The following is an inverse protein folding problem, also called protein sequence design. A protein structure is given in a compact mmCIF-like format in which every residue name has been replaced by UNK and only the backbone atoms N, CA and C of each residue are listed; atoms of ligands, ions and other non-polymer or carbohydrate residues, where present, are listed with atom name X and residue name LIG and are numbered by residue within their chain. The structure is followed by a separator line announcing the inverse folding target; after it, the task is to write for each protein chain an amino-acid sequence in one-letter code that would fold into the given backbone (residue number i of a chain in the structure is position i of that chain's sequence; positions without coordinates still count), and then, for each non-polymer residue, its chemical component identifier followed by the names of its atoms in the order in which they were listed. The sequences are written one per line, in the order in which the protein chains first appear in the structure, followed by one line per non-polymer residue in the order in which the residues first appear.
data_IF_262378943342
#
_entry.id   IF_262378943342
#
_cell.length_a   1.000
_cell.length_b   1.000
_cell.length_c   1.000
_cell.angle_alpha   90.00
_cell.angle_beta   90.00
_cell.angle_gamma   90.00
#
_symmetry.space_group_name_H-M   'P 1'
#
loop_
_entity.id
_entity.type
_entity.pdbx_description
1 polymer ?
#
# COMPACT_ATOMS: atom_id res chain seq x y z
N UNK A 1 -1.78 -15.46 11.37
CA UNK A 1 -3.39 -14.88 11.21
C UNK A 1 -4.00 -14.48 10.19
N UNK A 2 -2.72 -13.63 9.42
CA UNK A 2 -3.50 -13.13 7.73
C UNK A 2 -2.83 -13.46 6.72
N UNK A 3 -2.72 -14.89 6.99
CA UNK A 3 -2.02 -15.61 5.50
C UNK A 3 -3.03 -15.72 4.57
N UNK A 4 -2.63 -16.21 3.46
CA UNK A 4 -3.35 -16.44 2.17
C UNK A 4 -4.55 -17.55 2.62
N UNK A 5 -4.54 -18.55 3.04
CA UNK A 5 -5.67 -19.75 3.57
C UNK A 5 -6.47 -18.70 4.70
N UNK A 6 -6.15 -18.43 5.84
CA UNK A 6 -6.75 -17.24 6.42
C UNK A 6 -7.47 -16.30 5.88
N UNK A 7 -7.23 -15.39 5.24
CA UNK A 7 -7.89 -14.05 4.02
C UNK A 7 -8.83 -15.10 3.28
N UNK A 8 -8.43 -16.13 2.14
CA UNK A 8 -9.70 -17.03 1.96
C UNK A 8 -10.82 -17.80 2.49
N UNK A 9 -10.42 -17.81 3.56
CA UNK A 9 -11.96 -19.08 4.45
C UNK A 9 -12.85 -17.06 4.90
N UNK A 10 -11.85 -16.89 5.63
CA UNK A 10 -12.76 -15.29 6.04
C UNK A 10 -13.47 -14.52 4.91
N UNK A 11 -13.32 -14.20 3.68
CA UNK A 11 -13.65 -14.13 2.60
C UNK A 11 -15.24 -14.75 1.73
N UNK A 12 -14.59 -16.23 2.13
CA UNK A 12 -15.58 -17.13 1.80
C UNK A 12 -16.82 -16.97 2.68
N UNK A 13 -16.49 -16.81 4.25
CA UNK A 13 -17.46 -16.52 5.15
C UNK A 13 -18.40 -14.85 4.93
N UNK A 14 -17.71 -13.61 4.64
CA UNK A 14 -18.40 -12.99 4.36
C UNK A 14 -19.29 -13.00 2.98
N UNK A 15 -18.91 -13.46 1.77
CA UNK A 15 -19.65 -13.95 0.47
C UNK A 15 -20.67 -14.55 1.05
N UNK A 16 -20.97 -15.56 1.58
CA UNK A 16 -21.84 -16.73 2.73
C UNK A 16 -23.02 -16.07 3.14
N UNK A 17 -22.23 -14.57 3.73
CA UNK A 17 -23.38 -13.93 4.40
C UNK A 17 -23.48 -12.28 3.52
N UNK A 18 -23.47 -12.25 2.42
CA UNK A 18 -23.98 -11.32 1.16
C UNK A 18 -22.76 -10.16 1.10
N UNK A 19 -21.81 -10.58 2.21
CA UNK A 19 -20.98 -8.98 2.31
C UNK A 19 -20.48 -8.67 1.15
N UNK A 20 -19.89 -7.23 0.83
CA UNK A 20 -18.82 -6.88 -0.20
C UNK A 20 -17.90 -7.14 0.90
N UNK A 21 -16.63 -7.25 0.03
CA UNK A 21 -15.34 -7.94 0.16
C UNK A 21 -13.99 -6.80 0.04
N UNK A 22 -13.46 -6.38 0.84
CA UNK A 22 -12.00 -5.54 0.44
C UNK A 22 -11.16 -6.56 0.90
N UNK A 23 -9.70 -6.79 0.16
CA UNK A 23 -8.90 -7.03 0.47
C UNK A 23 -7.79 -5.77 0.46
N UNK A 24 -7.10 -5.89 1.73
CA UNK A 24 -6.05 -5.00 1.90
C UNK A 24 -4.96 -5.66 2.12
N UNK A 25 -3.82 -5.38 1.07
CA UNK A 25 -2.20 -5.66 0.80
C UNK A 25 -1.33 -4.87 2.17
N UNK A 26 -0.86 -5.06 2.91
CA UNK A 26 0.52 -4.32 4.00
C UNK A 26 1.28 -4.73 2.92
N UNK A 27 1.64 -5.80 2.37
CA UNK A 27 3.27 -5.98 2.04
C UNK A 27 4.19 -6.15 3.12
N UNK A 28 3.87 -6.60 4.28
CA UNK A 28 4.57 -6.71 5.44
C UNK A 28 3.93 -7.95 6.09
N UNK A 29 5.37 -8.10 7.05
CA UNK A 29 5.18 -9.60 8.02
C UNK A 29 3.98 -8.91 8.97
N UNK A 30 4.18 -8.04 9.13
CA UNK A 30 3.43 -7.66 10.69
C UNK A 30 2.51 -6.52 9.91
N UNK A 31 1.68 -5.95 10.73
CA UNK A 31 1.12 -4.63 10.93
C UNK A 31 1.79 -3.02 9.93
N UNK A 32 1.20 -3.36 9.04
CA UNK A 32 2.05 -1.65 8.33
C UNK A 32 1.23 -0.40 8.93
N UNK A 33 1.88 0.63 9.51
CA UNK A 33 1.51 2.17 9.57
C UNK A 33 2.48 2.81 9.11
N UNK A 34 1.90 4.28 9.44
CA UNK A 34 2.98 5.09 9.46
C UNK A 34 4.76 5.14 9.99
N UNK A 35 4.62 4.50 10.79
CA UNK A 35 5.58 3.99 11.81
C UNK A 35 6.59 2.84 11.85
N UNK A 36 5.88 2.33 10.54
CA UNK A 36 6.12 0.89 10.15
C UNK A 36 6.13 -0.03 8.91
N UNK A 37 6.39 0.42 7.97
CA UNK A 37 6.65 0.00 6.94
C UNK A 37 7.36 -1.20 6.43
N UNK A 38 8.15 -1.82 7.20
CA UNK A 38 9.15 -2.91 6.85
C UNK A 38 8.69 -3.76 5.71
N UNK A 39 9.24 -4.17 4.96
CA UNK A 39 9.54 -4.80 3.92
C UNK A 39 9.00 -6.07 4.93
N UNK A 40 8.46 -7.42 3.86
CA UNK A 40 8.84 -8.75 4.23
C UNK A 40 9.84 -9.66 4.34
N UNK A 41 10.52 -10.45 5.98
CA UNK A 41 11.63 -10.84 5.69
C UNK A 41 12.29 -11.27 4.47
N UNK A 42 11.01 -12.44 4.06
CA UNK A 42 11.66 -12.68 2.53
C UNK A 42 12.04 -12.26 1.33
N UNK A 43 11.66 -10.71 1.44
CA UNK A 43 11.94 -9.88 0.90
C UNK A 43 13.16 -8.82 0.85
N UNK A 44 13.58 -8.83 2.14
CA UNK A 44 15.21 -8.08 2.55
C UNK A 44 16.40 -8.55 1.26
N UNK A 45 16.48 -7.82 1.04
CA UNK A 45 17.98 -7.80 -0.18
C UNK A 45 17.66 -7.79 -1.58
N UNK A 46 16.38 -7.96 -1.51
CA UNK A 46 15.91 -7.87 -2.95
C UNK A 46 15.99 -5.97 -3.56
N UNK A 47 16.34 -5.93 -4.81
CA UNK A 47 16.34 -4.59 -5.97
C UNK A 47 14.98 -4.63 -5.98
N UNK A 48 14.75 -3.61 -6.40
CA UNK A 48 13.91 -2.53 -7.07
C UNK A 48 13.01 -4.01 -8.25
N UNK A 49 13.71 -4.34 -9.32
CA UNK A 49 12.87 -4.95 -9.74
C UNK A 49 12.05 -6.57 -9.10
N UNK A 50 13.16 -7.02 -8.59
CA UNK A 50 12.75 -8.30 -8.15
C UNK A 50 11.66 -7.89 -6.68
N UNK A 51 11.55 -6.71 -6.13
CA UNK A 51 10.40 -6.12 -5.31
C UNK A 51 9.18 -6.01 -6.17
N UNK A 52 9.51 -5.57 -7.18
CA UNK A 52 8.25 -5.29 -8.00
C UNK A 52 7.66 -6.87 -8.24
N UNK A 53 8.51 -7.61 -9.01
CA UNK A 53 8.18 -9.42 -8.88
C UNK A 53 7.37 -9.62 -7.67
N UNK A 54 7.60 -9.46 -6.39
CA UNK A 54 7.23 -10.13 -5.29
C UNK A 54 6.00 -9.86 -5.27
N UNK A 55 6.00 -8.14 -5.42
CA UNK A 55 4.32 -7.72 -5.56
C UNK A 55 3.15 -8.46 -6.04
N UNK A 56 4.03 -8.44 -7.55
CA UNK A 56 3.22 -8.73 -8.38
C UNK A 56 2.57 -10.40 -7.85
N UNK A 57 3.37 -11.28 -7.76
CA UNK A 57 3.58 -12.87 -7.32
C UNK A 57 2.25 -12.19 -6.01
N UNK A 58 2.63 -12.16 -5.24
CA UNK A 58 2.16 -12.51 -3.96
C UNK A 58 0.26 -11.89 -4.49
N UNK A 59 0.56 -10.42 -4.42
CA UNK A 59 -1.15 -10.13 -5.29
C UNK A 59 -1.62 -10.82 -5.83
N UNK A 60 -1.27 -11.36 -7.17
CA UNK A 60 -1.89 -12.38 -7.83
C UNK A 60 -2.15 -13.22 -7.42
N UNK A 61 -1.16 -14.17 -6.54
CA UNK A 61 -1.47 -15.73 -5.74
C UNK A 61 -2.71 -15.51 -4.87
N UNK A 62 -2.77 -14.40 -3.76
CA UNK A 62 -3.93 -14.06 -2.48
C UNK A 62 -5.12 -13.84 -3.98
N UNK A 63 -5.35 -13.44 -4.96
CA UNK A 63 -6.29 -13.26 -5.74
C UNK A 63 -6.64 -14.53 -6.52
N UNK A 64 -6.00 -14.92 -7.20
CA UNK A 64 -6.53 -16.31 -7.54
C UNK A 64 -7.14 -17.15 -6.66
N UNK A 65 -6.17 -17.26 -5.34
CA UNK A 65 -7.01 -18.16 -4.66
C UNK A 65 -8.68 -17.64 -4.37
N UNK A 66 -8.79 -16.50 -4.17
CA UNK A 66 -10.40 -15.93 -4.22
C UNK A 66 -11.07 -16.46 -5.20
N UNK A 67 -10.73 -16.06 -6.15
CA UNK A 67 -11.55 -16.14 -7.73
C UNK A 67 -11.78 -17.51 -7.69
N UNK A 68 -10.67 -18.49 -7.75
CA UNK A 68 -10.74 -20.06 -7.22
C UNK A 68 -11.99 -20.60 -6.70
N UNK A 69 -12.25 -20.05 -5.49
CA UNK A 69 -13.30 -19.99 -4.42
C UNK A 69 -14.90 -19.22 -4.96
N UNK A 70 -14.96 -18.81 -5.62
CA UNK A 70 -15.93 -17.39 -6.55
C UNK A 70 -15.76 -16.10 -6.00
N UNK A 71 -15.08 -16.15 -4.82
CA UNK A 71 -15.21 -14.67 -3.88
C UNK A 71 -14.75 -13.62 -4.92
N UNK A 72 -15.43 -12.28 -5.31
CA UNK A 72 -14.72 -10.88 -5.82
C UNK A 72 -14.85 -10.26 -5.30
N UNK A 73 -13.29 -9.51 -4.87
CA UNK A 73 -13.16 -8.11 -4.23
C UNK A 73 -13.86 -7.44 -4.77
N UNK A 74 -15.25 -6.38 -4.22
CA UNK A 74 -14.76 -4.86 -4.71
C UNK A 74 -13.79 -4.09 -4.41
N UNK A 75 -13.03 -3.90 -3.37
CA UNK A 75 -12.01 -3.25 -3.39
C UNK A 75 -10.79 -3.84 -3.19
N UNK A 76 -9.86 -3.60 -3.50
CA UNK A 76 -8.16 -4.10 -3.43
C UNK A 76 -7.69 -2.73 -2.73
N UNK A 77 -7.15 -2.35 -1.54
CA UNK A 77 -6.15 -1.81 -1.10
C UNK A 77 -4.83 -2.09 -1.75
N UNK A 78 -3.74 -1.41 -1.74
CA UNK A 78 -2.59 -1.45 -2.03
C UNK A 78 -1.59 -0.88 -1.41
N UNK A 79 -0.73 -1.52 -0.44
CA UNK A 79 -0.65 -0.50 1.02
C UNK A 79 -1.20 -0.06 1.74
N UNK A 80 -0.94 -0.03 3.25
CA UNK A 80 -1.79 0.61 4.39
C UNK A 80 -0.94 1.90 4.93
N UNK A 81 -1.78 2.90 5.09
CA UNK A 81 -1.23 3.95 5.61
C UNK A 81 -0.07 4.44 5.14
N UNK A 82 0.51 4.51 3.79
CA UNK A 82 1.60 4.55 2.95
C UNK A 82 2.35 5.15 2.75
N UNK A 83 1.92 6.47 3.65
CA UNK A 83 2.43 8.37 3.32
C UNK A 83 3.33 7.98 3.72
N UNK A 84 4.28 7.79 4.78
CA UNK A 84 5.83 7.38 4.70
C UNK A 84 6.71 6.46 4.31
N UNK A 85 6.11 6.26 2.40
CA UNK A 85 6.05 5.11 1.47
C UNK A 85 6.02 3.85 2.09
N UNK A 86 6.44 2.69 1.30
CA UNK A 86 6.53 1.16 2.22
C UNK A 86 7.67 0.57 1.83
N UNK A 87 7.62 -0.79 2.12
CA UNK A 87 8.80 -1.47 2.03
C UNK A 87 9.91 -1.40 1.82
N UNK A 88 10.48 -0.70 3.68
CA UNK A 88 11.52 0.13 4.11
C UNK A 88 12.08 -1.61 4.24
N UNK A 89 13.47 -1.07 4.41
CA UNK A 89 14.65 -2.11 4.95
C UNK A 89 14.41 -1.69 6.16
N UNK A 90 14.69 -2.84 6.79
CA UNK A 90 14.84 -2.64 8.47
C UNK A 90 15.66 -1.66 9.17
N UNK A 91 16.89 -1.18 8.69
CA UNK A 91 17.71 -0.25 8.98
C UNK A 91 17.44 0.91 9.23
N UNK A 92 16.17 1.03 8.46
CA UNK A 92 15.53 2.61 7.84
C UNK A 92 13.96 2.82 8.66
N UNK A 93 13.69 1.46 9.03
CA UNK A 93 12.45 1.87 9.95
C UNK A 93 12.84 2.85 11.46
N UNK A 94 14.41 2.90 11.88
CA UNK A 94 14.67 3.05 13.25
C UNK A 94 15.25 4.46 12.87
N UNK A 95 15.97 4.74 11.56
CA UNK A 95 16.87 5.95 11.12
C UNK A 95 16.24 6.70 9.83
N UNK A 96 15.12 6.54 9.25
CA UNK A 96 14.77 7.52 7.99
C UNK A 96 16.02 7.62 7.09
N UNK A 97 16.64 6.80 6.83
CA UNK A 97 17.72 7.55 6.23
C UNK A 97 17.76 6.64 4.84
N UNK A 98 17.33 5.91 4.77
CA UNK A 98 17.56 5.16 2.92
C UNK A 98 16.63 5.53 2.01
N UNK A 99 16.02 6.11 1.96
CA UNK A 99 15.21 7.05 0.81
C UNK A 99 15.39 8.51 0.75
N UNK A 100 16.32 9.19 -0.27
CA UNK A 100 17.12 10.34 -0.21
C UNK A 100 15.70 11.36 -0.65
N UNK A 101 15.06 11.59 1.04
CA UNK A 101 14.34 13.04 0.67
C UNK A 101 15.13 14.10 0.38
N UNK A 102 15.07 15.15 -0.74
CA UNK A 102 15.49 16.29 -0.79
C UNK A 102 14.83 17.21 0.13
N UNK A 103 15.47 18.33 0.22
CA UNK A 103 15.33 19.45 0.96
C UNK A 103 14.22 19.78 0.06
N UNK A 104 13.91 19.31 -1.30
CA UNK A 104 12.92 20.45 -2.19
C UNK A 104 11.73 19.73 -2.11
N UNK A 105 11.61 18.17 -1.69
CA UNK A 105 10.18 17.08 -1.24
C UNK A 105 9.96 17.82 0.47
N UNK A 106 10.95 18.28 0.79
CA UNK A 106 10.34 19.35 2.51
C UNK A 106 9.79 20.40 1.84
N UNK A 107 9.88 21.17 1.04
CA UNK A 107 10.09 22.53 0.69
C UNK A 107 7.76 22.42 0.42
N UNK A 108 7.88 21.86 -0.19
CA UNK A 108 6.89 21.40 -1.03
C UNK A 108 5.38 20.72 -0.03
N UNK A 109 5.90 19.99 0.93
CA UNK A 109 5.23 18.85 2.03
C UNK A 109 4.37 20.37 3.07
N UNK A 110 2.96 19.85 3.22
CA UNK A 110 2.31 20.83 4.19
C UNK A 110 2.77 20.14 5.85
N UNK A 111 2.69 21.47 6.32
CA UNK A 111 3.33 21.30 7.54
C UNK A 111 2.90 20.27 8.94
N UNK A 112 2.00 19.86 8.16
CA UNK A 112 1.27 18.42 9.23
C UNK A 112 1.95 17.33 8.57
N UNK A 113 2.70 16.94 7.04
CA UNK A 113 3.77 16.51 6.47
C UNK A 113 4.85 16.25 7.66
N UNK A 114 5.50 16.82 7.74
CA UNK A 114 7.05 17.75 8.45
C UNK A 114 7.03 17.27 9.68
N UNK A 115 5.64 16.91 10.41
CA UNK A 115 6.01 16.48 12.37
C UNK A 115 6.36 15.27 12.64
N UNK A 116 7.74 15.34 12.97
CA UNK A 116 8.63 14.23 12.84
C UNK A 116 8.34 12.55 12.37
N UNK A 117 7.70 12.29 11.48
CA UNK A 117 7.91 11.47 10.27
C UNK A 117 8.56 11.72 9.45
N UNK A 118 9.88 10.92 9.52
CA UNK A 118 10.50 11.16 8.38
C UNK A 118 9.93 10.68 7.34
N UNK A 119 9.86 11.21 6.14
CA UNK A 119 9.38 10.60 4.54
C UNK A 119 10.38 10.40 3.81
N UNK A 120 10.87 8.67 4.01
CA UNK A 120 11.85 8.28 3.59
C UNK A 120 11.17 7.86 2.14
N UNK A 121 10.68 8.75 1.39
CA UNK A 121 9.81 8.98 -0.16
C UNK A 121 11.05 9.02 -1.23
N UNK A 122 11.53 7.72 -1.66
CA UNK A 122 11.74 7.56 -2.92
C UNK A 122 10.10 7.26 -4.05
N UNK A 123 9.57 8.87 -4.43
CA UNK A 123 8.97 8.72 -5.26
C UNK A 123 8.69 8.24 -6.28
N UNK A 124 9.93 7.95 -7.06
CA UNK A 124 9.84 7.16 -7.93
C UNK A 124 9.56 5.40 -7.77
N UNK A 125 10.13 4.67 -6.72
CA UNK A 125 10.22 3.34 -6.17
C UNK A 125 8.61 3.70 -5.48
N UNK A 126 7.89 3.76 -5.12
CA UNK A 126 6.21 3.76 -4.42
C UNK A 126 5.66 3.89 -5.22
N UNK A 127 5.63 4.74 -6.55
CA UNK A 127 4.95 4.95 -7.81
C UNK A 127 5.00 3.63 -8.54
N UNK A 128 5.86 2.90 -8.51
CA UNK A 128 6.74 1.81 -9.17
C UNK A 128 5.86 0.94 -8.16
N UNK A 129 5.79 0.45 -6.87
CA UNK A 129 5.20 -0.29 -6.22
C UNK A 129 3.31 -0.30 -6.52
N UNK A 130 3.27 0.87 -5.96
CA UNK A 130 1.77 1.20 -6.04
C UNK A 130 1.22 0.75 -7.65
N UNK A 131 1.79 0.90 -8.76
CA UNK A 131 1.25 0.60 -10.04
C UNK A 131 1.52 -0.63 -10.63
N UNK A 132 2.55 -1.67 -10.06
CA UNK A 132 2.70 -3.02 -10.14
C UNK A 132 1.93 -3.46 -8.75
N UNK A 133 1.70 -3.38 -8.05
CA UNK A 133 0.05 -3.69 -7.30
C UNK A 133 -1.36 -3.39 -7.93
N UNK A 134 -1.47 -2.33 -8.62
CA UNK A 134 -2.60 -1.73 -9.23
C UNK A 134 -2.53 -2.60 -10.65
N UNK A 135 -2.00 -2.61 -11.19
CA UNK A 135 -1.49 -3.91 -12.53
C UNK A 135 -1.82 -4.92 -12.28
N UNK A 136 -1.40 -5.43 -11.26
CA UNK A 136 -1.74 -6.88 -10.64
C UNK A 136 -2.75 -7.29 -10.06
N UNK A 137 -3.61 -6.66 -9.81
CA UNK A 137 -5.15 -6.65 -9.02
C UNK A 137 -5.58 -6.41 -10.53
N UNK A 138 -5.99 -5.83 -11.35
CA UNK A 138 -6.69 -5.23 -12.61
C UNK A 138 -6.44 -6.70 -13.30
N UNK A 139 -4.97 -7.41 -13.13
CA UNK A 139 -5.17 -8.72 -14.20
C UNK A 139 -5.79 -10.05 -13.69
N UNK A 140 -5.58 -10.08 -12.64
CA UNK A 140 -7.07 -10.92 -11.90
C UNK A 140 -8.47 -10.10 -11.96
N UNK A 141 -9.15 -9.29 -11.33
CA UNK A 141 -10.07 -8.89 -11.26
C UNK A 141 -10.19 -7.54 -11.99
N UNK A 142 -10.40 -6.88 -13.54
CA UNK A 142 -10.05 -6.14 -14.25
C UNK A 142 -11.29 -4.60 -13.83
N UNK A 143 -12.58 -5.37 -13.14
CA UNK A 143 -13.91 -4.28 -12.46
C UNK A 143 -13.16 -3.95 -10.86
N UNK A 144 -12.68 -4.87 -10.07
CA UNK A 144 -12.28 -4.43 -9.07
C UNK A 144 -11.41 -2.86 -8.86
N UNK A 145 -12.22 -2.24 -7.80
CA UNK A 145 -11.57 -0.65 -7.38
C UNK A 145 -10.15 -0.86 -6.64
N UNK A 146 -9.36 -0.41 -7.00
CA UNK A 146 -7.94 -0.27 -6.47
C UNK A 146 -7.50 1.07 -5.42
N UNK A 147 -7.66 0.47 -4.51
CA UNK A 147 -7.44 1.70 -3.46
C UNK A 147 -5.70 2.09 -2.99
N UNK A 148 -5.85 3.34 -3.00
CA UNK A 148 -4.62 3.72 -2.11
C UNK A 148 -4.65 4.73 -0.81
N UNK A 149 -4.19 4.40 0.23
CA UNK A 149 -4.74 4.61 1.73
C UNK A 149 -3.94 5.71 2.28
N UNK A 150 -4.00 6.35 3.32
CA UNK A 150 -3.40 7.38 3.62
C UNK A 150 -4.28 7.35 5.27
N UNK A 151 -2.99 7.40 6.23
CA UNK A 151 -3.71 8.45 7.53
C UNK A 151 -4.22 9.48 7.56
N UNK A 152 -4.47 10.25 8.51
CA UNK A 152 -4.53 12.16 8.83
C UNK A 152 -5.65 12.06 7.75
N UNK A 153 -6.61 11.42 8.03
CA UNK A 153 -7.53 11.76 6.96
C UNK A 153 -8.51 13.10 6.74
N UNK A 154 -7.88 13.81 8.08
CA UNK A 154 -8.46 15.23 7.74
C UNK A 154 -7.80 16.33 7.42
N UNK A 155 -6.58 15.99 6.77
CA UNK A 155 -5.66 16.59 6.27
C UNK A 155 -5.61 17.05 4.82
N UNK A 156 -6.24 17.85 4.50
CA UNK A 156 -6.85 18.01 3.15
C UNK A 156 -5.59 18.53 2.20
N UNK A 157 -4.21 19.25 3.08
CA UNK A 157 -3.12 19.59 1.86
C UNK A 157 -2.40 18.31 2.07
N UNK A 158 -1.99 17.28 3.10
CA UNK A 158 -1.59 16.28 3.04
C UNK A 158 -1.68 15.16 1.62
N UNK A 159 -3.46 15.41 1.26
CA UNK A 159 -3.81 14.27 0.17
C UNK A 159 -3.48 15.07 -0.76
N UNK A 160 -3.65 16.58 -0.90
CA UNK A 160 -3.79 17.16 -2.30
C UNK A 160 -2.14 16.47 -2.87
N UNK A 161 -1.21 16.88 -1.67
CA UNK A 161 0.54 17.22 -1.54
C UNK A 161 1.14 15.42 -2.31
N UNK A 162 0.45 14.16 -1.34
CA UNK A 162 0.60 13.15 -1.83
C UNK A 162 0.09 12.51 -3.10
N UNK A 163 -0.88 12.43 -3.26
CA UNK A 163 -2.06 12.20 -4.40
C UNK A 163 -0.93 12.78 -5.75
N UNK A 164 -0.87 14.22 -5.69
CA UNK A 164 0.07 14.71 -7.23
C UNK A 164 1.17 14.60 -7.15
N UNK A 165 2.08 14.13 -6.22
CA UNK A 165 3.61 13.51 -6.44
C UNK A 165 3.29 12.13 -6.81
N UNK A 166 2.62 11.36 -6.23
CA UNK A 166 2.25 10.00 -6.62
C UNK A 166 2.03 9.82 -7.95
N UNK A 167 1.07 10.74 -8.34
CA UNK A 167 0.73 10.58 -9.65
C UNK A 167 2.26 11.14 -10.75
N UNK A 168 2.63 12.34 -10.57
CA UNK A 168 3.53 12.28 -11.04
C UNK A 168 5.18 11.57 -10.99
N UNK A 169 5.12 10.61 -10.10
CA UNK A 169 5.78 9.29 -10.41
C UNK A 169 5.13 8.20 -10.96
N UNK A 170 3.46 8.40 -11.73
CA UNK A 170 3.22 7.22 -12.45
C UNK A 170 2.50 6.40 -11.08
N UNK A 171 2.27 6.74 -10.51
CA UNK A 171 1.26 5.77 -9.43
C UNK A 171 -0.14 5.79 -10.05
N UNK A 172 -0.63 4.65 -9.89
CA UNK A 172 -2.33 4.16 -10.28
C UNK A 172 -2.73 3.95 -9.38
N UNK A 173 -4.23 4.43 -9.41
CA UNK A 173 -5.09 4.24 -8.14
C UNK A 173 -6.97 4.63 -9.07
N UNK A 174 -8.21 4.11 -8.45
CA UNK A 174 -9.35 4.39 -8.61
C UNK A 174 -9.58 4.78 -7.69
N UNK A 175 -9.62 4.86 -6.26
CA UNK A 175 -10.11 5.43 -4.94
C UNK A 175 -9.02 5.75 -3.82
N UNK A 176 -9.38 6.61 -3.38
CA UNK A 176 -8.24 7.57 -2.16
C UNK A 176 -9.11 6.96 -1.13
N UNK A 177 -8.54 6.12 0.14
CA UNK A 177 -8.73 5.84 1.34
C UNK A 177 -8.11 6.68 2.21
N UNK A 178 -8.83 6.58 3.64
CA UNK A 178 -8.38 7.37 4.25
C UNK A 178 -8.77 7.22 6.04
N UNK A 179 -7.85 6.66 7.00
CA UNK A 179 -8.21 6.79 7.99
C UNK A 179 -8.19 7.73 8.63
N UNK A 180 -9.63 7.83 9.36
CA UNK A 180 -10.37 8.95 10.19
C UNK A 180 -10.47 8.76 11.49
N UNK A 181 -10.02 9.61 12.60
CA UNK A 181 -10.71 9.27 13.94
C UNK A 181 -11.25 10.38 14.20
N UNK A 182 -13.14 10.50 14.17
CA UNK A 182 -13.52 11.84 14.78
C UNK A 182 -13.44 11.99 15.93
N UNK A 183 -12.88 12.53 17.06
CA UNK A 183 -12.86 13.02 18.22
C UNK A 183 -13.56 14.44 18.92
#
# INVERSE_FOLDING_TARGET
WCNTADVVEKAKRAKELGMDVMIDFHYSDWWADPAQQNKPASWVGKNLANLKSAIKDHTVSVLQALKAIGVIPKWVQVGNEIRPGMLWDEDVALSGASYNVTEKDLKDAPASATDKVVYPMNWANLGAFVTTGYDAVKSVFPDAIVIVHLDNGWDSGLFTWFFDELKKNGGKWDMIGMSLYPY
#
